data_IF_552018736711
#
_entry.id   IF_552018736711
#
_cell.length_a   1.000
_cell.length_b   1.000
_cell.length_c   1.000
_cell.angle_alpha   90.00
_cell.angle_beta   90.00
_cell.angle_gamma   90.00
#
_symmetry.space_group_name_H-M   'P 1'
#
loop_
_entity.id
_entity.type
_entity.pdbx_description
1 polymer ?
#
# COMPACT_ATOMS: atom_id res chain seq x y z
N UNK A 1 33.48 15.42 -11.43
CA UNK A 1 32.49 15.57 -12.25
C UNK A 1 32.27 14.05 -12.75
N UNK A 2 32.14 12.90 -12.20
CA UNK A 2 31.76 11.55 -12.73
C UNK A 2 30.48 11.23 -11.56
N UNK A 3 30.88 11.78 -9.69
CA UNK A 3 30.28 11.02 -9.07
C UNK A 3 28.95 12.04 -8.76
N UNK A 4 28.73 13.29 -9.31
CA UNK A 4 27.31 13.86 -9.29
C UNK A 4 26.54 13.22 -10.23
N UNK A 5 26.60 12.74 -11.43
CA UNK A 5 26.18 12.16 -12.82
C UNK A 5 25.21 10.96 -12.03
N UNK A 6 26.41 9.65 -11.44
CA UNK A 6 25.77 8.89 -10.57
C UNK A 6 25.03 8.89 -9.33
N UNK A 7 24.81 9.84 -8.92
CA UNK A 7 24.03 10.23 -7.74
C UNK A 7 22.67 10.82 -8.52
N UNK A 8 22.74 11.53 -9.81
CA UNK A 8 21.77 11.98 -10.16
C UNK A 8 20.80 10.89 -10.93
N UNK A 9 21.62 10.05 -11.69
CA UNK A 9 20.81 9.07 -12.69
C UNK A 9 19.94 8.11 -11.27
N UNK A 10 21.04 7.62 -10.15
CA UNK A 10 20.49 7.06 -9.26
C UNK A 10 18.99 7.47 -8.56
N UNK A 11 18.76 8.91 -8.24
CA UNK A 11 17.53 9.62 -7.72
C UNK A 11 17.03 9.40 -9.30
N UNK A 12 16.82 9.99 -9.94
CA UNK A 12 15.60 9.61 -11.35
C UNK A 12 15.77 7.95 -11.78
N UNK A 13 16.58 6.82 -11.14
CA UNK A 13 15.86 5.99 -11.27
C UNK A 13 14.90 5.59 -10.20
N UNK A 14 15.72 6.24 -9.08
CA UNK A 14 14.41 5.91 -7.44
C UNK A 14 13.36 6.55 -7.54
N UNK A 15 13.09 7.44 -8.07
CA UNK A 15 11.92 8.36 -8.52
C UNK A 15 10.94 7.96 -9.66
N UNK A 16 11.66 7.36 -10.19
CA UNK A 16 10.83 6.48 -11.26
C UNK A 16 10.35 5.00 -10.51
N UNK A 17 10.48 4.35 -9.27
CA UNK A 17 10.11 3.68 -8.89
C UNK A 17 8.94 3.62 -7.94
N UNK A 18 8.09 4.88 -8.36
CA UNK A 18 6.52 4.22 -8.32
C UNK A 18 5.85 3.36 -9.10
N UNK A 19 6.23 1.86 -8.64
CA UNK A 19 6.11 0.82 -9.31
C UNK A 19 4.84 0.26 -9.70
N UNK A 20 4.19 0.91 -8.56
CA UNK A 20 2.63 1.19 -8.87
C UNK A 20 2.24 2.20 -8.91
N UNK A 21 1.11 2.62 -10.20
CA UNK A 21 0.62 4.24 -10.29
C UNK A 21 -0.60 4.17 -9.04
N UNK A 22 -0.80 5.35 -8.99
CA UNK A 22 -2.04 5.68 -7.94
C UNK A 22 -3.40 4.90 -8.37
N UNK A 23 -3.18 4.63 -9.51
CA UNK A 23 -4.60 4.25 -10.17
C UNK A 23 -4.75 2.48 -10.02
N UNK A 24 -3.46 1.90 -10.21
CA UNK A 24 -3.47 0.34 -9.27
C UNK A 24 -3.45 0.27 -8.03
N UNK A 25 -2.97 1.51 -7.30
CA UNK A 25 -3.07 1.43 -5.85
C UNK A 25 -4.63 1.72 -5.85
N UNK A 26 -5.51 1.83 -6.04
CA UNK A 26 -6.57 3.07 -5.99
C UNK A 26 -7.55 1.38 -6.18
N UNK A 27 -7.48 0.81 -7.04
CA UNK A 27 -7.70 -0.53 -7.40
C UNK A 27 -7.69 -1.66 -5.92
N UNK A 28 -5.96 -1.92 -5.51
CA UNK A 28 -5.94 -2.84 -4.86
C UNK A 28 -6.58 -2.70 -3.65
N UNK A 29 -6.16 -1.31 -2.90
CA UNK A 29 -6.83 -0.51 -2.04
C UNK A 29 -8.58 -0.63 -1.72
N UNK A 30 -9.29 -0.74 -2.84
CA UNK A 30 -10.63 -1.01 -3.48
C UNK A 30 -11.09 -2.63 -3.10
N UNK A 31 -10.13 -3.58 -3.59
CA UNK A 31 -10.57 -5.08 -3.30
C UNK A 31 -10.23 -5.22 -2.22
N UNK A 32 -9.13 -4.93 -1.17
CA UNK A 32 -8.63 -4.63 0.16
C UNK A 32 -10.10 -4.37 0.71
N UNK A 33 -10.44 -3.09 0.74
CA UNK A 33 -11.78 -2.64 2.07
C UNK A 33 -12.87 -3.72 0.89
N UNK A 34 -13.26 -4.14 0.05
CA UNK A 34 -14.28 -5.12 -0.13
C UNK A 34 -13.99 -5.91 0.69
N UNK A 35 -13.01 -6.80 0.49
CA UNK A 35 -12.65 -8.43 1.16
C UNK A 35 -12.80 -8.24 3.15
N UNK A 36 -12.68 -6.62 3.53
CA UNK A 36 -12.41 -6.44 4.81
C UNK A 36 -13.68 -6.26 5.09
N UNK A 37 -14.47 -5.56 4.45
CA UNK A 37 -15.90 -5.28 4.73
C UNK A 37 -16.79 -6.18 5.01
N UNK A 38 -16.32 -7.68 4.78
CA UNK A 38 -17.22 -8.94 5.22
C UNK A 38 -16.86 -9.08 6.97
N UNK A 39 -15.63 -8.38 7.36
CA UNK A 39 -15.37 -8.52 8.75
C UNK A 39 -15.38 -7.19 9.76
N UNK A 40 -15.36 -6.50 9.28
CA UNK A 40 -15.05 -4.72 9.71
C UNK A 40 -16.07 -3.92 9.01
N UNK A 41 -16.78 -2.87 9.46
CA UNK A 41 -17.21 -1.65 9.59
C UNK A 41 -16.23 -0.29 9.14
N UNK A 42 -15.62 -0.44 7.93
CA UNK A 42 -14.10 0.34 7.75
C UNK A 42 -15.14 1.62 8.11
N UNK A 43 -14.11 2.78 8.07
CA UNK A 43 -13.73 3.98 8.70
C UNK A 43 -13.16 4.64 7.74
N UNK A 44 -13.58 4.75 6.12
CA UNK A 44 -13.15 5.43 4.99
C UNK A 44 -12.33 4.40 4.47
N UNK A 45 -11.63 4.68 3.04
CA UNK A 45 -10.81 3.99 1.93
C UNK A 45 -9.19 3.75 3.08
N UNK A 46 -9.01 1.90 3.07
CA UNK A 46 -7.69 1.95 3.65
C UNK A 46 -6.15 2.93 2.50
N UNK A 47 -5.94 2.86 3.31
CA UNK A 47 -4.03 3.77 3.43
C UNK A 47 -3.01 2.58 2.49
N UNK A 48 -2.71 2.53 1.93
CA UNK A 48 -0.93 1.90 1.30
C UNK A 48 0.23 2.81 1.07
N UNK A 49 0.92 2.17 1.68
CA UNK A 49 2.23 2.89 1.55
C UNK A 49 3.14 1.45 0.93
N UNK A 50 4.14 1.67 0.02
CA UNK A 50 4.93 1.08 -0.82
C UNK A 50 6.46 1.14 -0.50
N UNK A 51 7.44 0.68 0.37
CA UNK A 51 8.94 1.21 0.89
C UNK A 51 9.51 0.24 -0.07
N UNK A 52 10.70 0.21 -0.51
CA UNK A 52 11.99 -0.59 -1.37
C UNK A 52 12.92 -0.45 -0.37
N UNK A 53 13.23 -2.01 0.17
CA UNK A 53 14.26 -1.69 1.14
C UNK A 53 14.79 -3.02 0.70
N UNK A 54 16.84 -2.95 0.67
CA UNK A 54 17.64 -3.26 -0.01
C UNK A 54 16.95 -4.68 -1.00
N UNK A 55 16.58 -4.27 -2.28
CA UNK A 55 15.77 -5.03 -3.49
C UNK A 55 14.53 -5.64 -3.40
N UNK A 56 13.43 -5.68 -1.94
CA UNK A 56 12.16 -6.31 -1.77
C UNK A 56 11.31 -5.07 -1.43
N UNK A 57 9.97 -5.84 -1.75
CA UNK A 57 8.95 -4.17 -1.09
C UNK A 57 8.76 -4.81 -0.11
N UNK A 58 8.79 -3.81 0.80
CA UNK A 58 7.38 -3.75 2.13
C UNK A 58 6.61 -3.06 1.51
N UNK A 59 5.37 -3.68 1.65
CA UNK A 59 4.17 -2.66 1.85
C UNK A 59 2.93 -2.87 3.24
N UNK A 60 2.74 -1.81 2.96
CA UNK A 60 1.78 -1.49 4.42
C UNK A 60 0.86 -1.11 4.01
N UNK A 61 -0.61 -2.12 4.26
CA UNK A 61 -1.90 -0.77 4.14
C UNK A 61 -2.32 -0.96 5.87
N UNK A 62 -2.95 0.12 5.96
CA UNK A 62 -3.40 0.52 7.36
C UNK A 62 -5.28 0.87 6.97
N UNK A 63 -6.00 0.71 7.66
CA UNK A 63 -7.38 0.93 8.00
C UNK A 63 -8.01 0.99 9.06
N UNK A 64 -8.88 2.40 8.97
CA UNK A 64 -9.74 2.08 10.18
C UNK A 64 -11.07 1.52 10.58
N UNK A 65 -11.80 1.17 11.28
CA UNK A 65 -13.15 0.42 11.43
C UNK A 65 -13.81 1.12 12.41
N UNK A 66 -14.90 1.35 12.19
CA UNK A 66 -16.06 1.31 13.16
C UNK A 66 -16.36 0.43 14.19
N UNK A 67 -16.60 -0.64 13.53
CA UNK A 67 -17.23 -1.57 14.25
C UNK A 67 -16.16 -2.78 13.75
N UNK A 68 -16.07 -4.27 14.59
CA UNK A 68 -15.94 -5.52 14.36
C UNK A 68 -16.47 -6.45 14.38
N UNK A 69 -17.21 -6.80 13.09
CA UNK A 69 -18.15 -8.11 12.91
C UNK A 69 -17.90 -8.94 13.78
N UNK A 70 -18.77 -9.39 14.75
CA UNK A 70 -18.90 -10.53 15.87
C UNK A 70 -18.80 -11.97 14.86
N UNK A 71 -18.31 -13.10 14.27
CA UNK A 71 -18.42 -13.82 13.96
C UNK A 71 -19.10 -14.53 14.78
N UNK A 72 -20.26 -14.97 15.39
CA UNK A 72 -20.29 -15.84 16.24
C UNK A 72 -20.67 -17.36 15.50
N UNK A 73 -19.72 -17.93 15.12
CA UNK A 73 -19.50 -18.97 14.32
C UNK A 73 -18.43 -20.14 14.60
N UNK A 74 -18.23 -19.98 16.01
CA UNK A 74 -17.16 -21.24 16.63
C UNK A 74 -18.77 -21.63 17.49
N UNK A 75 -19.02 -22.57 17.47
CA UNK A 75 -20.22 -23.55 17.88
C UNK A 75 -19.66 -24.75 18.08
#
# INVERSE_FOLDING_TARGET
>A
MITERFKRINDVIQADKSVMSEGCKALVLQDFAEKFSEYFDLNGLPRMELTCKNGAYQIQIAFEAERIKKFNVLK
#
